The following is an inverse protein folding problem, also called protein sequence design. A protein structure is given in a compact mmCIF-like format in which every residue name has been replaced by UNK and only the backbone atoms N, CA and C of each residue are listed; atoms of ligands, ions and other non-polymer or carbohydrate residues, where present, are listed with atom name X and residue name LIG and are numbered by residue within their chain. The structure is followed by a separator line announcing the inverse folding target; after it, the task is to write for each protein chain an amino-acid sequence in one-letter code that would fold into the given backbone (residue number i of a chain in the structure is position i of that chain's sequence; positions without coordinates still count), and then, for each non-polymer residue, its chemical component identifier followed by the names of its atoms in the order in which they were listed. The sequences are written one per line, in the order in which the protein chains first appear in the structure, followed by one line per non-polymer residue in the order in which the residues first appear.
data_IF_422487342023
#
_entry.id   IF_422487342023
#
_cell.length_a   1.000
_cell.length_b   1.000
_cell.length_c   1.000
_cell.angle_alpha   90.00
_cell.angle_beta   90.00
_cell.angle_gamma   90.00
#
_symmetry.space_group_name_H-M   'P 1'
#
loop_
_entity.id
_entity.type
_entity.pdbx_description
1 polymer ?
#
# COMPACT_ATOMS: atom_id res chain seq x y z
N UNK A 1 20.42 -20.06 0.30
CA UNK A 1 19.67 -18.97 -0.04
C UNK A 1 18.96 -18.63 1.58
N UNK A 2 18.42 -17.81 2.12
CA UNK A 2 17.86 -17.75 3.47
C UNK A 2 16.32 -17.77 2.97
N UNK A 3 15.03 -18.70 3.69
CA UNK A 3 13.64 -18.20 3.59
C UNK A 3 13.60 -16.92 4.11
N UNK A 4 12.79 -16.50 2.80
CA UNK A 4 11.27 -15.17 3.81
C UNK A 4 10.62 -15.47 5.20
N UNK A 5 10.50 -15.06 6.18
CA UNK A 5 9.61 -15.73 6.98
C UNK A 5 8.34 -14.78 6.26
N UNK A 6 7.03 -16.07 6.32
CA UNK A 6 5.77 -15.09 5.71
C UNK A 6 5.67 -14.42 6.35
N UNK A 7 5.37 -14.41 7.84
CA UNK A 7 4.83 -13.78 9.11
C UNK A 7 5.13 -12.50 8.93
N UNK A 8 6.09 -12.24 9.20
CA UNK A 8 7.16 -10.73 9.01
C UNK A 8 7.51 -10.35 8.15
N UNK A 9 7.24 -11.06 6.49
CA UNK A 9 7.21 -10.14 5.20
C UNK A 9 5.96 -9.53 5.26
N UNK A 10 4.69 -10.03 5.34
CA UNK A 10 3.62 -9.54 5.08
C UNK A 10 2.87 -8.57 6.08
N UNK A 11 3.65 -8.39 7.58
CA UNK A 11 3.53 -7.44 8.34
C UNK A 11 4.55 -6.16 7.53
N UNK A 12 5.38 -6.07 7.04
CA UNK A 12 6.46 -5.08 6.94
C UNK A 12 6.01 -4.36 5.82
N UNK A 13 5.43 -5.37 4.57
CA UNK A 13 4.88 -4.63 3.23
C UNK A 13 3.26 -4.45 3.95
N UNK A 14 2.93 -4.24 4.62
CA UNK A 14 1.27 -3.98 5.45
C UNK A 14 1.33 -2.72 6.11
N UNK A 15 2.72 -2.53 7.40
CA UNK A 15 3.07 -1.24 7.71
C UNK A 15 3.76 -0.53 6.54
N UNK A 16 4.74 -0.56 5.29
CA UNK A 16 4.13 0.16 4.87
C UNK A 16 3.30 0.75 3.66
N UNK A 17 2.45 0.00 3.01
CA UNK A 17 0.86 0.45 2.88
C UNK A 17 0.68 1.64 4.18
N UNK A 18 0.61 1.05 4.91
CA UNK A 18 0.09 2.18 6.19
C UNK A 18 0.81 3.44 6.17
N UNK A 19 2.01 3.53 6.04
CA UNK A 19 2.96 4.61 5.73
C UNK A 19 2.40 5.40 4.51
N UNK A 20 2.52 4.73 3.72
CA UNK A 20 2.29 5.27 2.16
C UNK A 20 0.62 5.77 1.86
N UNK A 21 -0.39 5.23 2.73
CA UNK A 21 -1.46 5.82 2.54
C UNK A 21 -1.79 7.13 3.38
N UNK A 22 -1.01 7.28 4.77
CA UNK A 22 -0.79 8.65 5.67
C UNK A 22 0.24 9.50 4.77
N UNK A 23 1.10 8.76 4.08
CA UNK A 23 1.98 9.82 3.25
C UNK A 23 0.72 10.66 2.08
N UNK A 24 0.09 9.93 1.49
CA UNK A 24 -1.13 10.27 0.77
C UNK A 24 -1.98 11.49 1.10
N UNK A 25 -2.90 10.86 2.50
CA UNK A 25 -3.15 12.27 3.05
C UNK A 25 -2.55 13.82 3.67
N UNK A 26 -1.46 13.06 3.97
CA UNK A 26 -0.67 14.91 4.17
C UNK A 26 -0.28 15.53 2.96
N UNK A 27 0.09 14.58 1.63
CA UNK A 27 0.06 14.81 0.68
C UNK A 27 -1.09 15.57 0.20
N UNK A 28 -2.35 15.06 0.56
CA UNK A 28 -3.32 16.13 0.05
C UNK A 28 -3.48 17.07 0.60
N UNK A 29 -3.70 16.93 1.98
CA UNK A 29 -3.82 17.97 2.93
C UNK A 29 -3.09 19.39 2.73
N UNK A 30 -1.73 18.75 2.38
CA UNK A 30 -0.86 20.24 2.05
C UNK A 30 -0.73 21.16 0.94
N UNK A 31 -1.29 20.15 -0.62
CA UNK A 31 -1.02 20.94 -1.47
C UNK A 31 -2.69 21.12 -2.48
N UNK A 32 -3.63 20.53 -1.52
CA UNK A 32 -5.01 20.41 -2.02
C UNK A 32 -5.58 19.33 -2.98
N UNK A 33 -6.58 19.98 -3.77
CA UNK A 33 -7.38 19.26 -4.50
C UNK A 33 -6.83 19.40 -6.23
N UNK A 34 -6.24 20.28 -6.65
CA UNK A 34 -5.24 20.71 -7.71
C UNK A 34 -4.02 20.50 -7.84
N UNK A 35 -2.95 20.31 -6.59
CA UNK A 35 -1.85 19.57 -6.40
C UNK A 35 -1.92 18.27 -6.75
N UNK A 36 -2.61 17.22 -5.98
CA UNK A 36 -3.31 16.37 -5.97
C UNK A 36 -3.35 15.38 -7.02
N UNK A 37 -4.32 16.18 -7.83
CA UNK A 37 -4.64 15.79 -9.42
C UNK A 37 -3.32 16.14 -10.17
N UNK A 38 -2.60 17.36 -10.04
CA UNK A 38 -1.27 16.85 -10.73
C UNK A 38 -0.13 15.99 -10.25
N UNK A 39 -0.26 15.52 -8.87
CA UNK A 39 0.81 14.94 -8.59
C UNK A 39 0.43 14.04 -8.89
N UNK A 40 -0.46 12.90 -8.89
CA UNK A 40 -1.32 11.69 -9.61
C UNK A 40 -1.13 11.14 -10.72
N UNK A 41 -1.62 12.42 -11.62
CA UNK A 41 -1.56 12.31 -13.41
C UNK A 41 0.09 12.26 -13.87
N UNK A 42 1.49 12.79 -13.51
CA UNK A 42 2.27 12.41 -13.20
C UNK A 42 2.65 11.53 -12.66
N UNK A 43 2.33 10.68 -11.79
CA UNK A 43 2.87 9.67 -10.64
C UNK A 43 2.54 8.22 -11.77
N UNK A 44 0.83 8.13 -12.15
CA UNK A 44 0.53 7.16 -12.70
C UNK A 44 0.38 7.45 -14.58
N UNK A 45 1.01 8.48 -14.54
CA UNK A 45 1.59 8.50 -16.00
C UNK A 45 0.14 8.06 -17.13
N UNK A 46 -0.32 9.00 -17.44
CA UNK A 46 -1.46 8.83 -18.67
C UNK A 46 -2.74 7.84 -17.88
N UNK A 47 -3.19 8.29 -16.93
CA UNK A 47 -4.29 8.26 -16.19
C UNK A 47 -5.00 9.76 -15.74
N UNK A 48 -5.97 10.15 -16.20
CA UNK A 48 -6.46 11.46 -15.45
C UNK A 48 -7.57 11.34 -14.36
N UNK A 49 -7.22 11.94 -12.95
CA UNK A 49 -7.90 11.31 -11.83
C UNK A 49 -8.43 12.50 -11.27
N UNK A 50 -8.93 13.46 -12.14
CA UNK A 50 -9.96 14.33 -11.73
C UNK A 50 -11.35 14.19 -11.15
N UNK A 51 -11.60 12.93 -11.51
CA UNK A 51 -13.08 12.55 -11.66
C UNK A 51 -13.22 11.86 -10.53
N UNK A 52 -11.61 11.08 -9.86
CA UNK A 52 -11.34 10.14 -8.84
C UNK A 52 -11.53 10.67 -7.34
N UNK A 53 -10.24 11.51 -7.80
CA UNK A 53 -9.84 12.56 -6.15
C UNK A 53 -11.16 12.93 -5.49
N UNK A 54 -11.28 12.45 -4.43
CA UNK A 54 -12.32 13.40 -3.53
C UNK A 54 -11.59 13.89 -2.14
N UNK A 55 -11.44 15.28 -2.05
CA UNK A 55 -11.29 15.86 -0.90
C UNK A 55 -11.87 15.86 0.78
N UNK A 56 -13.46 15.63 0.10
CA UNK A 56 -14.29 14.87 1.44
C UNK A 56 -14.83 13.98 1.33
N UNK A 57 -13.58 13.63 2.76
CA UNK A 57 -13.65 12.08 2.80
C UNK A 57 -13.88 12.20 4.81
N UNK A 58 -14.99 11.64 4.89
CA UNK A 58 -15.18 10.82 6.09
C UNK A 58 -13.76 10.29 6.77
N UNK A 59 -13.41 10.76 8.14
CA UNK A 59 -12.44 10.44 8.91
C UNK A 59 -12.63 8.84 9.32
N UNK A 60 -13.95 8.34 9.06
CA UNK A 60 -14.38 6.55 9.25
C UNK A 60 -13.74 5.82 8.25
N UNK A 61 -14.40 6.52 6.66
CA UNK A 61 -13.88 6.20 5.31
C UNK A 61 -12.26 6.48 5.28
N UNK A 62 -11.90 6.96 5.96
CA UNK A 62 -10.04 7.52 5.77
C UNK A 62 -9.65 6.02 6.69
N UNK A 63 -10.38 5.85 8.05
CA UNK A 63 -9.36 5.05 8.80
C UNK A 63 -10.25 3.69 8.04
N UNK A 64 -10.91 3.27 7.17
CA UNK A 64 -11.59 1.93 6.55
C UNK A 64 -10.33 1.78 5.45
N UNK A 65 -10.18 2.95 4.74
CA UNK A 65 -9.24 2.67 3.89
C UNK A 65 -7.70 2.29 4.17
N UNK A 66 -7.42 2.96 5.65
CA UNK A 66 -6.18 2.93 5.89
C UNK A 66 -5.88 0.86 6.56
N UNK A 67 -7.15 0.24 7.11
CA UNK A 67 -6.78 -1.08 7.23
C UNK A 67 -7.17 -1.84 6.34
N UNK A 68 -7.88 -1.15 4.90
CA UNK A 68 -8.14 -2.07 3.79
C UNK A 68 -6.38 -2.04 2.92
N UNK A 69 -5.83 -0.65 3.20
CA UNK A 69 -4.38 -0.99 2.93
C UNK A 69 -3.33 -1.77 3.11
N UNK A 70 -3.63 -1.58 4.25
CA UNK A 70 -2.86 -2.70 5.43
C UNK A 70 -2.97 -4.34 5.02
N UNK A 71 -4.22 -4.64 4.83
CA UNK A 71 -4.63 -6.00 4.78
C UNK A 71 -4.37 -6.23 3.15
N UNK A 72 -4.70 -5.36 2.43
CA UNK A 72 -4.17 -5.71 0.98
C UNK A 72 -2.48 -6.02 0.92
N UNK A 73 -1.88 -4.60 1.12
CA UNK A 73 -0.46 -4.75 1.27
C UNK A 73 0.46 -6.01 1.79
N UNK A 74 -0.30 -6.37 3.07
CA UNK A 74 -0.06 -7.28 4.28
C UNK A 74 -0.01 -8.79 3.21
N UNK A 75 -1.02 -9.59 2.50
CA UNK A 75 -1.57 -10.14 1.96
C UNK A 75 -0.40 -10.29 0.44
N UNK A 76 -0.03 -9.15 0.05
CA UNK A 76 0.65 -9.34 -1.06
C UNK A 76 2.12 -9.64 -0.60
N UNK A 77 2.57 -9.10 0.78
CA UNK A 77 3.95 -9.53 0.92
C UNK A 77 3.69 -11.00 1.72
N UNK A 78 3.12 -11.17 2.00
CA UNK A 78 2.69 -12.84 2.51
C UNK A 78 2.48 -13.33 0.98
N UNK A 79 2.14 -12.96 0.15
CA UNK A 79 2.33 -13.92 -1.26
C UNK A 79 3.54 -14.13 -1.52
N UNK A 80 4.19 -12.84 -1.71
CA UNK A 80 5.67 -13.17 -2.21
C UNK A 80 6.64 -13.85 -1.89
N UNK A 81 6.31 -13.73 -0.16
CA UNK A 81 7.09 -14.67 0.75
C UNK A 81 7.22 -15.86 -0.11
N UNK A 82 5.61 -16.46 0.40
CA UNK A 82 5.19 -17.60 0.31
C UNK A 82 5.83 -18.78 -1.25
N UNK A 83 5.69 -17.52 -2.40
CA UNK A 83 6.01 -17.63 -3.74
C UNK A 83 7.81 -17.87 -3.81
N UNK A 84 8.04 -17.24 -3.23
CA UNK A 84 9.52 -17.25 -3.36
C UNK A 84 10.13 -18.55 -2.64
N UNK A 85 9.74 -18.89 -1.37
CA UNK A 85 9.85 -20.09 -0.78
C UNK A 85 9.62 -21.29 -1.40
N UNK A 86 8.58 -21.26 -1.99
CA UNK A 86 7.96 -22.53 -2.76
C UNK A 86 9.18 -22.79 -4.42
N UNK A 87 8.88 -21.68 -4.77
CA UNK A 87 9.91 -21.87 -6.30
C UNK A 87 11.56 -22.10 -5.92
N UNK A 88 12.14 -21.41 -4.47
CA UNK A 88 13.31 -21.97 -4.47
C UNK A 88 13.80 -22.90 -3.99
N UNK A 89 12.63 -24.11 -3.21
CA UNK A 89 12.70 -25.37 -2.57
C UNK A 89 13.31 -25.40 -1.22
N UNK A 90 13.29 -24.30 -0.51
CA UNK A 90 14.27 -24.13 0.79
C UNK A 90 13.15 -25.35 1.31
N UNK A 91 13.00 -25.96 2.63
CA UNK A 91 12.33 -26.23 3.54
C UNK A 91 12.12 -25.50 4.50
N UNK A 92 10.89 -25.27 5.32
CA UNK A 92 10.61 -24.21 5.72
C UNK A 92 10.97 -24.41 7.76
N UNK A 93 12.06 -23.86 7.95
CA UNK A 93 12.41 -23.98 8.79
C UNK A 93 11.53 -23.63 10.46
N UNK A 94 10.32 -24.97 10.99
CA UNK A 94 9.62 -25.28 12.01
C UNK A 94 10.51 -24.64 13.08
#
# INVERSE_FOLDING_TARGET
MKQFNVKKMGIACGLTGVLLYLGCIILMFSVGQKGTIAFFNNLLHGLDTTSIIKMDVSLLDAGLGLIQTFILFWLIGASIAAFYNALTGIPEKK
#
